data_IF_696689962410
#
_entry.id   IF_696689962410
#
_cell.length_a   1.000
_cell.length_b   1.000
_cell.length_c   1.000
_cell.angle_alpha   90.00
_cell.angle_beta   90.00
_cell.angle_gamma   90.00
#
_symmetry.space_group_name_H-M   'P 1'
#
loop_
_entity.id
_entity.type
_entity.pdbx_description
1 polymer ?
#
# COMPACT_ATOMS: atom_id res chain seq x y z
N UNK A 1 -15.00 -6.36 13.51
CA UNK A 1 -15.86 -7.38 12.65
C UNK A 1 -16.98 -6.98 12.46
N UNK A 2 -17.22 -5.55 12.27
CA UNK A 2 -18.75 -4.98 11.78
C UNK A 2 -19.07 -5.35 10.50
N UNK A 3 -18.38 -5.00 9.10
CA UNK A 3 -18.08 -5.48 7.71
C UNK A 3 -18.46 -6.90 7.25
N UNK A 4 -18.23 -7.87 7.99
CA UNK A 4 -19.12 -9.16 7.92
C UNK A 4 -20.40 -9.44 8.24
N UNK A 5 -20.67 -8.88 9.07
CA UNK A 5 -22.12 -8.59 9.51
C UNK A 5 -23.11 -7.69 8.85
N UNK A 6 -22.40 -6.75 8.31
CA UNK A 6 -23.26 -5.99 7.08
C UNK A 6 -23.24 -6.53 5.93
N UNK A 7 -22.43 -6.84 5.49
CA UNK A 7 -22.72 -7.98 3.84
C UNK A 7 -23.53 -9.23 3.97
N UNK A 8 -23.25 -10.21 5.22
CA UNK A 8 -24.04 -11.33 5.11
C UNK A 8 -25.68 -10.70 5.38
N UNK A 9 -26.28 -9.99 5.64
CA UNK A 9 -27.46 -9.98 6.36
C UNK A 9 -28.23 -8.59 5.59
N UNK A 10 -27.21 -8.16 4.68
CA UNK A 10 -27.99 -6.99 4.09
C UNK A 10 -27.79 -6.93 2.59
N UNK A 11 -27.29 -7.62 1.99
CA UNK A 11 -27.95 -7.92 0.60
C UNK A 11 -29.03 -8.65 -0.03
N UNK A 12 -29.35 -9.51 0.89
CA UNK A 12 -30.95 -9.97 0.39
C UNK A 12 -31.59 -8.86 1.00
N UNK A 13 -31.67 -7.87 1.83
CA UNK A 13 -32.64 -7.01 2.32
C UNK A 13 -31.97 -5.91 1.01
N UNK A 14 -31.43 -5.89 0.90
CA UNK A 14 -30.81 -4.85 -0.55
C UNK A 14 -31.66 -5.11 -1.87
N UNK A 15 -31.64 -6.33 -2.04
CA UNK A 15 -32.26 -7.21 -3.04
C UNK A 15 -34.04 -6.87 -2.89
N UNK A 16 -34.27 -7.34 -1.85
CA UNK A 16 -35.74 -7.22 -1.26
C UNK A 16 -36.27 -5.52 -1.52
N UNK A 17 -35.50 -4.82 -0.76
CA UNK A 17 -35.77 -2.84 -1.09
C UNK A 17 -35.48 -2.61 -2.20
N UNK A 18 -34.83 -2.94 -3.13
CA UNK A 18 -34.79 -2.49 -4.64
C UNK A 18 -36.04 -2.99 -5.62
N UNK A 19 -36.60 -4.01 -5.19
CA UNK A 19 -37.25 -5.21 -5.58
C UNK A 19 -39.20 -4.37 -5.32
N UNK A 20 -38.71 -3.83 -4.15
CA UNK A 20 -40.10 -2.77 -3.61
C UNK A 20 -39.96 -1.83 -4.09
N UNK A 21 -38.74 -1.12 -3.78
CA UNK A 21 -38.78 0.28 -4.78
C UNK A 21 -39.29 0.45 -6.42
N UNK A 22 -39.07 -0.86 -7.10
CA UNK A 22 -39.19 -0.65 -8.55
C UNK A 22 -40.09 -1.89 -8.91
N UNK A 23 -41.67 -1.40 -8.25
CA UNK A 23 -42.36 -2.51 -8.68
C UNK A 23 -42.38 -3.23 -10.11
N UNK A 24 -42.06 -2.31 -11.20
CA UNK A 24 -42.53 -2.69 -12.65
C UNK A 24 -41.05 -3.23 -13.34
N UNK A 25 -39.91 -3.63 -12.59
CA UNK A 25 -39.42 -4.28 -12.73
C UNK A 25 -39.67 -5.94 -12.66
N UNK A 26 -40.77 -6.38 -11.76
CA UNK A 26 -41.01 -7.46 -11.75
C UNK A 26 -41.73 -8.11 -12.68
N UNK A 27 -42.37 -7.23 -13.68
CA UNK A 27 -43.22 -7.66 -14.68
C UNK A 27 -42.08 -7.83 -16.01
N UNK A 28 -41.09 -7.62 -16.02
CA UNK A 28 -40.00 -7.93 -17.50
C UNK A 28 -39.28 -8.95 -17.07
N UNK A 29 -39.10 -10.11 -17.48
CA UNK A 29 -38.65 -11.33 -17.19
C UNK A 29 -36.89 -11.20 -17.49
N UNK A 30 -36.86 -10.36 -18.60
CA UNK A 30 -35.13 -9.96 -18.74
C UNK A 30 -34.64 -8.30 -17.64
N UNK A 31 -35.24 -7.92 -17.17
CA UNK A 31 -35.33 -6.61 -15.93
C UNK A 31 -34.86 -7.82 -14.97
N UNK A 32 -35.29 -8.62 -14.51
CA UNK A 32 -35.87 -9.53 -13.50
C UNK A 32 -34.57 -10.24 -13.24
N UNK A 33 -33.99 -11.02 -14.84
CA UNK A 33 -32.89 -12.06 -14.87
C UNK A 33 -31.65 -11.25 -14.65
N UNK A 34 -31.71 -9.90 -15.12
CA UNK A 34 -30.43 -9.15 -15.06
C UNK A 34 -29.94 -8.28 -13.70
N UNK A 35 -31.20 -8.60 -13.10
CA UNK A 35 -30.78 -7.99 -11.36
C UNK A 35 -30.45 -9.13 -10.47
N UNK A 36 -31.13 -10.46 -10.79
CA UNK A 36 -30.19 -11.63 -10.25
C UNK A 36 -29.08 -11.80 -10.43
N UNK A 37 -28.76 -11.67 -12.20
CA UNK A 37 -26.69 -11.51 -12.34
C UNK A 37 -26.47 -11.01 -11.57
N UNK A 38 -26.70 -9.91 -11.32
CA UNK A 38 -26.02 -8.15 -10.42
C UNK A 38 -26.01 -8.56 -9.28
N UNK A 39 -26.79 -9.81 -8.37
CA UNK A 39 -26.90 -10.28 -7.32
C UNK A 39 -25.90 -10.83 -7.17
N UNK A 40 -25.47 -11.97 -7.49
CA UNK A 40 -25.18 -13.08 -7.94
C UNK A 40 -23.24 -12.86 -8.07
N UNK A 41 -23.34 -11.90 -8.74
CA UNK A 41 -21.76 -11.03 -9.16
C UNK A 41 -21.37 -10.23 -7.91
N UNK A 42 -22.39 -9.50 -7.29
CA UNK A 42 -22.15 -8.61 -6.25
C UNK A 42 -21.86 -9.63 -4.90
N UNK A 43 -22.83 -11.02 -4.47
CA UNK A 43 -22.27 -12.00 -3.82
C UNK A 43 -20.95 -12.82 -4.17
N UNK A 44 -20.39 -13.09 -5.11
CA UNK A 44 -19.25 -13.97 -5.66
C UNK A 44 -18.32 -12.56 -4.92
N UNK A 45 -17.95 -11.67 -5.63
CA UNK A 45 -17.21 -10.72 -5.06
C UNK A 45 -17.27 -10.11 -3.65
N UNK A 46 -18.54 -10.21 -2.62
CA UNK A 46 -18.36 -9.86 -1.65
C UNK A 46 -17.18 -10.69 -1.15
N UNK A 47 -17.76 -12.29 -1.33
CA UNK A 47 -17.02 -13.37 -0.96
C UNK A 47 -15.81 -13.38 -1.16
N UNK A 48 -15.12 -13.06 -2.28
CA UNK A 48 -13.68 -13.10 -2.77
C UNK A 48 -13.42 -11.90 -1.75
N UNK A 49 -13.86 -10.80 -1.43
CA UNK A 49 -12.86 -9.75 -0.93
C UNK A 49 -12.86 -10.53 0.56
N UNK A 50 -14.00 -10.46 0.86
CA UNK A 50 -14.04 -11.45 2.40
C UNK A 50 -13.02 -12.40 2.65
N UNK A 51 -12.76 -13.03 1.50
CA UNK A 51 -11.63 -13.74 1.69
C UNK A 51 -10.13 -13.07 1.53
N UNK A 52 -9.78 -12.02 0.80
CA UNK A 52 -8.79 -11.64 0.68
C UNK A 52 -8.41 -10.87 2.05
N UNK A 53 -9.40 -9.91 2.78
CA UNK A 53 -9.93 -9.71 3.98
C UNK A 53 -9.02 -10.50 4.94
N UNK A 54 -9.73 -11.84 5.03
CA UNK A 54 -9.19 -12.68 5.88
C UNK A 54 -7.76 -13.29 5.94
N UNK A 55 -7.26 -13.37 4.47
CA UNK A 55 -6.07 -13.69 3.78
C UNK A 55 -4.90 -12.66 4.43
N UNK A 56 -5.40 -11.21 4.16
CA UNK A 56 -4.99 -9.96 4.94
C UNK A 56 -4.16 -9.93 6.14
N UNK A 57 -5.93 -10.19 6.94
CA UNK A 57 -5.37 -9.85 8.38
C UNK A 57 -4.85 -11.56 9.19
N UNK A 58 -4.71 -12.47 8.33
CA UNK A 58 -3.63 -13.72 9.12
C UNK A 58 -2.30 -12.98 9.15
N UNK A 59 -2.27 -12.58 7.16
CA UNK A 59 -0.61 -12.58 7.12
C UNK A 59 -0.21 -11.53 7.86
N UNK A 60 -0.87 -10.32 8.18
CA UNK A 60 -0.37 -8.95 8.74
C UNK A 60 -0.24 -9.51 10.86
N UNK A 61 -1.18 -10.31 10.55
CA UNK A 61 -1.17 -10.79 12.44
C UNK A 61 0.37 -11.56 12.82
N UNK A 62 0.86 -12.51 11.39
CA UNK A 62 1.88 -13.06 11.53
C UNK A 62 3.16 -12.48 11.55
N UNK A 63 3.37 -11.73 10.44
CA UNK A 63 4.10 -10.84 10.34
C UNK A 63 4.33 -9.95 11.77
N UNK A 64 3.08 -9.40 12.70
CA UNK A 64 3.13 -8.50 13.96
C UNK A 64 3.97 -9.64 14.99
N UNK A 65 3.64 -10.93 15.14
CA UNK A 65 4.40 -11.49 15.68
C UNK A 65 5.66 -11.72 15.68
N UNK A 66 6.00 -12.85 14.63
CA UNK A 66 7.47 -12.28 13.75
C UNK A 66 8.39 -10.80 14.13
N UNK A 67 8.01 -9.70 13.91
CA UNK A 67 8.46 -8.23 14.52
C UNK A 67 8.78 -8.34 15.93
N UNK A 68 8.36 -8.77 16.80
CA UNK A 68 8.81 -9.28 18.62
C UNK A 68 9.31 -9.97 18.60
N UNK A 69 10.18 -10.92 17.63
CA UNK A 69 10.85 -11.94 17.90
C UNK A 69 12.16 -11.58 17.15
N UNK A 70 12.13 -11.36 16.16
CA UNK A 70 13.50 -11.92 15.64
C UNK A 70 13.59 -10.90 13.79
N UNK A 71 14.31 -10.33 13.13
CA UNK A 71 14.64 -9.72 11.91
C UNK A 71 14.45 -11.04 11.18
N UNK A 72 15.36 -11.99 11.81
CA UNK A 72 14.95 -13.26 10.34
C UNK A 72 13.95 -13.84 10.82
N UNK A 73 13.08 -13.90 12.06
CA UNK A 73 11.67 -14.35 11.88
C UNK A 73 10.69 -13.68 10.84
N UNK A 74 11.23 -12.12 10.70
CA UNK A 74 10.06 -11.28 9.61
C UNK A 74 10.61 -12.14 8.11
N UNK A 75 11.52 -12.15 7.80
CA UNK A 75 11.95 -12.57 6.66
C UNK A 75 11.58 -13.74 6.32
N UNK A 76 11.97 -14.62 7.47
CA UNK A 76 10.70 -16.46 7.08
C UNK A 76 9.43 -15.91 6.74
N UNK A 77 8.74 -15.27 7.52
CA UNK A 77 7.57 -15.14 7.60
C UNK A 77 6.91 -14.47 6.20
N UNK A 78 7.77 -13.61 5.80
CA UNK A 78 7.92 -13.00 4.38
C UNK A 78 7.99 -14.13 3.30
N UNK A 79 8.80 -14.83 3.31
CA UNK A 79 9.09 -15.90 2.14
C UNK A 79 8.34 -16.66 2.29
N UNK A 80 7.54 -17.46 3.40
CA UNK A 80 6.61 -18.55 3.54
C UNK A 80 5.00 -17.89 2.94
N UNK A 81 4.92 -16.52 3.14
CA UNK A 81 3.88 -16.02 2.94
C UNK A 81 3.99 -14.86 1.52
N UNK A 82 4.70 -15.22 0.48
CA UNK A 82 5.54 -14.04 -0.56
C UNK A 82 4.30 -13.58 -0.87
N UNK A 83 3.52 -14.93 -1.80
CA UNK A 83 2.20 -14.19 -2.56
C UNK A 83 0.96 -12.98 -1.96
N UNK A 84 1.48 -13.42 -1.02
CA UNK A 84 -0.02 -11.90 -0.10
C UNK A 84 1.05 -11.00 0.67
N UNK A 85 1.73 -11.27 1.39
CA UNK A 85 2.53 -10.12 2.17
C UNK A 85 3.71 -9.20 0.67
N UNK A 86 3.61 -9.42 -0.20
CA UNK A 86 4.54 -8.83 -1.29
C UNK A 86 3.17 -8.35 -1.93
N UNK A 87 1.84 -8.63 -2.42
CA UNK A 87 0.79 -8.23 -3.21
C UNK A 87 0.64 -6.69 -3.07
N UNK A 88 -0.18 -5.92 -3.87
CA UNK A 88 -0.54 -4.80 -4.35
C UNK A 88 -1.82 -4.60 -3.28
N UNK A 89 -2.57 -5.79 -3.06
CA UNK A 89 -3.64 -5.37 -2.23
C UNK A 89 -3.57 -5.78 -0.58
N UNK A 90 -2.55 -6.28 -0.23
CA UNK A 90 -1.96 -6.16 1.07
C UNK A 90 -1.37 -5.10 1.54
N UNK A 91 -0.41 -4.38 1.00
CA UNK A 91 -0.05 -2.66 0.77
C UNK A 91 -0.86 -1.99 0.85
N UNK A 92 -1.99 -2.16 0.18
CA UNK A 92 -3.57 -0.77 0.67
C UNK A 92 -3.66 -1.37 1.80
N UNK A 93 -3.75 -2.71 1.92
CA UNK A 93 -4.76 -2.95 3.01
C UNK A 93 -3.77 -2.85 4.76
N UNK A 94 -2.43 -2.95 4.36
CA UNK A 94 -1.45 -2.38 5.55
C UNK A 94 -1.72 -0.74 5.47
N UNK A 95 -1.93 0.47 4.82
CA UNK A 95 -1.96 1.41 4.53
C UNK A 95 -3.18 2.11 5.28
N UNK A 96 -4.20 0.82 4.69
CA UNK A 96 -5.73 1.54 5.58
C UNK A 96 -5.77 1.44 7.31
N UNK A 97 -4.80 0.31 7.32
CA UNK A 97 -4.82 -0.01 9.21
C UNK A 97 -3.49 1.11 9.64
N UNK A 98 -2.50 1.69 8.69
CA UNK A 98 -2.09 2.43 9.24
C UNK A 98 -2.39 4.07 9.45
N UNK A 99 -3.81 4.00 8.61
CA UNK A 99 -4.25 5.39 8.57
C UNK A 99 -5.43 5.67 9.29
N UNK A 100 -6.02 4.60 9.87
CA UNK A 100 -7.29 4.36 10.55
C UNK A 100 -6.83 4.66 12.26
N UNK A 101 -5.57 4.41 12.35
CA UNK A 101 -4.44 4.71 13.55
C UNK A 101 -3.86 6.22 13.79
N UNK A 102 -4.08 6.37 12.53
CA UNK A 102 -3.26 8.13 12.04
C UNK A 102 -4.98 8.55 12.78
N UNK A 103 -5.98 8.90 12.16
CA UNK A 103 -7.52 9.71 12.02
C UNK A 103 -7.20 10.11 14.27
N UNK A 104 -7.04 8.92 14.59
CA UNK A 104 -7.14 9.04 16.45
C UNK A 104 -6.03 10.37 17.27
N UNK A 105 -5.55 10.99 16.84
CA UNK A 105 -4.92 12.43 17.02
C UNK A 105 -4.93 12.66 18.58
N UNK A 106 -4.45 11.92 19.60
CA UNK A 106 -4.33 12.41 20.88
C UNK A 106 -3.44 11.76 21.61
N UNK A 107 -2.26 12.08 22.05
CA UNK A 107 -1.44 11.37 23.05
C UNK A 107 -0.34 10.59 22.37
N UNK A 108 1.35 10.33 22.40
CA UNK A 108 2.17 9.72 22.73
C UNK A 108 2.12 8.57 21.83
N UNK A 109 3.44 8.55 20.72
CA UNK A 109 4.00 7.62 20.25
C UNK A 109 3.35 6.06 20.02
N UNK A 110 2.26 5.89 19.43
CA UNK A 110 1.52 4.80 19.57
C UNK A 110 2.76 3.61 19.03
N UNK A 111 2.97 2.58 19.89
CA UNK A 111 4.11 1.94 19.71
C UNK A 111 3.81 0.73 18.74
N UNK A 112 2.08 0.79 18.49
CA UNK A 112 1.35 -0.36 16.98
C UNK A 112 1.53 0.39 16.13
N UNK A 113 1.25 1.74 15.82
CA UNK A 113 1.63 2.21 14.55
C UNK A 113 3.19 2.25 13.83
N UNK A 114 4.33 2.56 14.90
CA UNK A 114 5.52 2.02 14.57
C UNK A 114 6.02 0.48 14.46
N UNK A 115 5.34 -0.31 14.71
CA UNK A 115 5.06 -1.31 14.47
C UNK A 115 4.69 -1.92 13.11
N UNK A 116 3.82 -1.09 12.59
CA UNK A 116 3.39 -1.22 11.35
C UNK A 116 4.26 -0.60 10.60
N UNK A 117 4.38 0.78 10.69
CA UNK A 117 5.40 1.75 9.79
C UNK A 117 6.79 0.42 9.54
N UNK A 118 7.12 0.48 10.69
CA UNK A 118 8.64 -0.59 10.62
C UNK A 118 7.82 -1.99 9.84
N UNK A 119 7.13 -2.59 9.97
CA UNK A 119 6.44 -4.02 8.71
C UNK A 119 6.94 -3.57 7.43
N UNK A 120 5.68 -2.29 7.22
CA UNK A 120 5.70 -1.41 5.97
C UNK A 120 7.06 -1.50 5.39
N UNK A 121 7.84 -0.34 5.84
CA UNK A 121 9.29 -0.34 5.93
C UNK A 121 10.43 -2.18 4.68
N UNK A 122 9.46 -3.19 6.28
CA UNK A 122 10.57 -4.51 5.51
C UNK A 122 9.88 -4.77 4.09
N UNK A 123 8.62 -4.74 4.20
CA UNK A 123 8.24 -5.23 3.16
C UNK A 123 8.26 -5.07 1.55
N UNK A 124 8.52 -3.10 1.95
CA UNK A 124 9.00 -3.22 0.94
C UNK A 124 10.31 -3.41 0.74
N UNK A 125 11.51 -3.31 1.48
CA UNK A 125 12.91 -3.51 1.61
C UNK A 125 12.50 -5.13 0.53
N UNK A 126 12.13 -5.87 1.11
CA UNK A 126 11.57 -7.01 0.63
C UNK A 126 10.87 -7.12 -1.12
N UNK A 127 10.30 -6.37 -1.42
CA UNK A 127 9.51 -6.19 -2.87
C UNK A 127 10.88 -5.21 -3.43
N UNK A 128 11.58 -4.87 -2.97
CA UNK A 128 12.33 -4.27 -3.32
C UNK A 128 13.62 -5.04 -3.88
N UNK A 129 13.64 -6.12 -2.89
CA UNK A 129 15.23 -7.13 -3.58
C UNK A 129 14.18 -7.64 -4.61
N UNK A 130 13.11 -8.42 -4.41
CA UNK A 130 12.52 -8.95 -5.81
C UNK A 130 12.46 -8.73 -6.97
N UNK A 131 11.78 -7.02 -6.85
CA UNK A 131 11.63 -5.87 -7.66
C UNK A 131 12.95 -5.28 -8.60
N UNK A 132 13.95 -5.85 -7.96
CA UNK A 132 15.17 -4.57 -7.75
C UNK A 132 15.44 -3.18 -7.69
N UNK A 133 14.59 -2.85 -6.73
CA UNK A 133 14.67 -1.85 -5.73
C UNK A 133 16.08 -1.55 -4.70
N UNK A 134 16.81 -2.47 -4.61
CA UNK A 134 18.04 -1.72 -4.07
C UNK A 134 19.13 -1.42 -5.19
N UNK A 135 18.84 -1.76 -6.32
CA UNK A 135 18.92 -1.01 -7.69
C UNK A 135 18.89 0.11 -7.91
N UNK A 136 17.40 0.67 -7.92
CA UNK A 136 16.42 2.07 -7.91
C UNK A 136 16.88 2.69 -6.20
N UNK A 137 16.94 2.19 -5.30
CA UNK A 137 17.63 3.35 -3.99
C UNK A 137 19.30 3.76 -3.95
N UNK A 138 19.93 2.80 -4.75
CA UNK A 138 20.89 2.45 -4.24
C UNK A 138 21.98 3.94 -5.60
N UNK A 139 20.91 4.04 -6.26
CA UNK A 139 21.10 5.39 -7.45
C UNK A 139 20.98 7.03 -6.33
N UNK A 140 20.19 6.71 -5.42
CA UNK A 140 19.83 8.49 -4.93
C UNK A 140 21.17 8.72 -4.16
N UNK A 141 21.94 8.30 -3.27
CA UNK A 141 23.13 8.80 -3.16
C UNK A 141 24.19 9.38 -4.46
N UNK A 142 24.27 8.96 -5.67
CA UNK A 142 24.79 9.32 -6.73
C UNK A 142 24.12 10.19 -7.43
N UNK A 143 22.69 10.20 -7.20
CA UNK A 143 21.78 11.09 -8.09
C UNK A 143 22.14 12.38 -7.01
N UNK A 144 21.93 12.29 -5.76
CA UNK A 144 22.09 13.42 -4.69
C UNK A 144 23.67 14.40 -4.69
N UNK A 145 24.49 13.42 -5.20
CA UNK A 145 25.46 13.56 -5.08
C UNK A 145 26.12 15.26 -6.32
N UNK A 146 24.66 15.15 -7.22
CA UNK A 146 25.47 16.02 -8.26
C UNK A 146 25.65 17.38 -7.68
N UNK A 147 26.26 18.35 -8.47
CA UNK A 147 26.47 19.66 -7.69
C UNK A 147 25.22 20.55 -7.94
N UNK A 148 24.55 20.29 -9.22
CA UNK A 148 23.43 21.32 -9.87
C UNK A 148 22.32 20.53 -9.60
N UNK A 149 21.40 21.60 -9.28
CA UNK A 149 19.56 21.04 -9.46
C UNK A 149 19.10 20.52 -10.49
N UNK A 150 19.70 21.26 -11.62
CA UNK A 150 19.34 20.79 -13.03
C UNK A 150 20.21 19.64 -13.71
N UNK A 151 20.62 19.07 -12.94
CA UNK A 151 21.90 17.82 -12.78
C UNK A 151 21.26 16.73 -12.14
N UNK A 152 21.19 17.43 -10.91
CA UNK A 152 19.68 16.20 -10.26
C UNK A 152 18.72 15.94 -10.56
N UNK A 153 17.98 16.90 -11.16
CA UNK A 153 17.12 16.40 -12.29
C UNK A 153 17.11 15.83 -13.54
N UNK A 154 17.87 16.13 -14.20
CA UNK A 154 18.31 15.25 -15.57
C UNK A 154 18.53 13.96 -15.45
N UNK A 155 19.45 13.26 -14.19
CA UNK A 155 20.19 12.17 -13.62
C UNK A 155 18.63 11.28 -13.13
N UNK A 156 18.09 11.91 -12.43
CA UNK A 156 17.03 11.15 -11.72
C UNK A 156 15.87 10.58 -13.25
N UNK A 157 15.54 12.00 -13.85
CA UNK A 157 14.28 11.05 -15.43
C UNK A 157 15.64 10.17 -15.99
N UNK A 158 16.64 10.30 -16.25
CA UNK A 158 17.65 9.28 -17.12
C UNK A 158 17.80 7.88 -15.88
N UNK A 159 17.42 8.21 -14.74
CA UNK A 159 17.23 7.19 -14.33
C UNK A 159 15.88 6.17 -13.80
N UNK A 160 14.56 6.88 -14.09
CA UNK A 160 13.53 6.83 -14.34
C UNK A 160 12.93 5.75 -15.81
N UNK A 161 13.37 6.37 -16.37
CA UNK A 161 13.11 5.92 -17.75
C UNK A 161 13.38 4.50 -18.02
N UNK A 162 14.26 3.62 -16.93
CA UNK A 162 15.04 2.76 -17.11
C UNK A 162 13.89 1.73 -16.75
N UNK A 163 13.02 2.13 -16.09
CA UNK A 163 11.79 1.20 -15.28
C UNK A 163 10.38 1.20 -15.41
N UNK A 164 9.91 0.16 -15.21
CA UNK A 164 8.69 0.56 -15.43
C UNK A 164 7.70 1.62 -14.23
N UNK A 165 6.46 1.84 -14.90
CA UNK A 165 5.68 3.09 -13.94
C UNK A 165 5.12 2.13 -12.25
N UNK A 166 5.12 1.42 -12.52
CA UNK A 166 4.86 0.28 -11.07
C UNK A 166 6.27 0.28 -10.24
N UNK A 167 7.26 0.42 -11.00
CA UNK A 167 8.98 0.48 -10.07
C UNK A 167 9.28 2.23 -9.71
N UNK A 168 8.25 2.72 -10.41
CA UNK A 168 8.68 4.26 -10.36
C UNK A 168 7.61 4.87 -9.65
N UNK A 169 6.82 4.43 -9.26
CA UNK A 169 5.78 4.87 -7.95
C UNK A 169 6.44 4.10 -6.88
N UNK A 170 7.35 3.07 -7.00
CA UNK A 170 7.83 2.29 -5.62
C UNK A 170 9.30 3.15 -5.32
N UNK A 171 9.76 3.39 -6.55
CA UNK A 171 11.00 4.71 -6.05
C UNK A 171 10.51 5.80 -5.45
N UNK A 172 9.19 6.55 -5.56
CA UNK A 172 8.78 7.64 -5.13
C UNK A 172 7.86 7.26 -3.71
N UNK A 173 7.92 6.14 -3.40
CA UNK A 173 7.66 6.10 -2.05
C UNK A 173 8.70 5.36 -0.88
N UNK A 174 9.59 4.82 -1.54
CA UNK A 174 10.83 4.79 -0.83
C UNK A 174 11.67 5.77 -0.60
N UNK A 175 11.56 6.58 -1.42
CA UNK A 175 11.98 8.02 -1.34
C UNK A 175 11.63 8.93 -0.06
N UNK A 176 10.07 8.93 -0.68
CA UNK A 176 9.56 9.81 0.90
C UNK A 176 9.88 9.13 2.08
N UNK A 177 10.16 7.40 2.33
CA UNK A 177 10.19 7.06 3.66
C UNK A 177 11.41 7.94 3.81
N UNK A 178 12.45 7.94 2.68
CA UNK A 178 13.85 7.83 3.53
C UNK A 178 14.12 9.43 4.42
N UNK A 179 13.53 10.28 3.31
CA UNK A 179 13.69 11.75 3.72
C UNK A 179 12.52 11.87 5.18
N UNK A 180 11.89 10.66 5.54
CA UNK A 180 11.10 10.97 6.65
C UNK A 180 12.09 10.54 7.93
N UNK A 181 12.63 9.40 7.06
CA UNK A 181 13.65 8.73 8.52
C UNK A 181 14.76 9.94 8.26
N UNK A 182 15.37 10.47 7.49
CA UNK A 182 16.66 11.66 7.79
C UNK A 182 16.19 12.49 8.05
N UNK A 183 15.52 13.21 7.91
CA UNK A 183 14.54 14.21 8.94
C UNK A 183 14.66 14.28 10.55
N UNK A 184 14.15 12.97 10.85
CA UNK A 184 14.14 12.54 12.18
C UNK A 184 15.28 12.28 12.99
N UNK A 185 16.75 11.78 11.84
CA UNK A 185 17.56 11.32 12.66
C UNK A 185 18.66 12.25 11.98
N UNK A 186 19.13 12.94 10.80
CA UNK A 186 20.03 13.42 10.63
C UNK A 186 19.86 15.02 10.25
N UNK A 187 18.90 15.39 9.95
CA UNK A 187 18.59 16.80 9.68
C UNK A 187 19.15 17.70 9.49
N UNK A 188 20.32 17.75 10.88
CA UNK A 188 21.67 18.45 11.08
C UNK A 188 22.63 18.41 10.65
N UNK A 189 23.08 17.27 9.82
CA UNK A 189 24.48 16.47 9.41
C UNK A 189 24.03 17.20 8.37
N UNK A 190 23.67 16.80 7.46
CA UNK A 190 23.75 17.66 5.88
C UNK A 190 22.31 18.27 5.30
N UNK A 191 22.12 18.91 5.19
CA UNK A 191 21.00 20.05 4.75
C UNK A 191 21.11 20.14 3.10
N UNK A 192 22.36 20.01 2.59
CA UNK A 192 22.11 19.90 0.75
C UNK A 192 21.65 18.79 0.31
N UNK A 193 22.18 17.16 1.06
CA UNK A 193 21.47 15.91 0.48
C UNK A 193 19.71 15.97 0.99
N UNK A 194 19.20 16.89 2.04
CA UNK A 194 18.08 16.87 1.58
C UNK A 194 17.17 17.41 0.87
N UNK A 195 18.00 18.62 0.61
CA UNK A 195 17.38 19.64 -0.63
C UNK A 195 17.69 18.64 -1.71
N UNK A 196 18.72 18.25 -2.40
CA UNK A 196 18.82 17.16 -3.33
C UNK A 196 17.74 16.19 -3.48
N UNK A 197 17.27 15.56 -2.12
CA UNK A 197 16.58 14.56 -2.08
C UNK A 197 14.99 14.84 -2.68
N UNK A 198 14.48 16.16 -2.22
CA UNK A 198 13.38 16.78 -2.33
C UNK A 198 13.36 17.52 -3.75
N UNK A 199 14.55 17.73 -4.55
CA UNK A 199 14.44 17.52 -6.10
C UNK A 199 14.19 16.54 -6.48
N UNK A 200 14.91 15.49 -6.35
CA UNK A 200 14.50 13.76 -6.65
C UNK A 200 13.00 13.71 -6.68
N UNK A 201 12.31 13.83 -5.41
CA UNK A 201 10.99 13.66 -5.46
C UNK A 201 10.17 14.49 -6.04
N UNK A 202 10.85 15.81 -6.06
CA UNK A 202 9.67 16.70 -7.50
C UNK A 202 9.81 15.96 -8.42
N UNK A 203 11.14 15.94 -9.08
CA UNK A 203 11.29 15.27 -10.72
C UNK A 203 10.47 14.22 -10.82
N UNK A 204 10.30 13.23 -9.65
CA UNK A 204 9.97 11.85 -9.89
C UNK A 204 8.35 12.24 -9.96
N UNK A 205 7.75 12.79 -9.21
CA UNK A 205 6.12 12.94 -9.00
C UNK A 205 6.13 13.67 -10.40
N UNK A 206 7.04 14.57 -11.20
CA UNK A 206 6.52 15.47 -12.47
C UNK A 206 7.08 14.25 -13.63
N UNK A 207 7.49 13.18 -13.30
CA UNK A 207 7.54 12.10 -14.55
C UNK A 207 6.53 11.14 -14.30
N UNK A 208 5.93 10.62 -13.17
CA UNK A 208 5.38 10.00 -12.98
C UNK A 208 3.96 10.37 -13.57
N UNK A 209 3.12 11.51 -13.52
CA UNK A 209 2.09 12.22 -13.91
C UNK A 209 2.10 13.01 -15.08
#
# INVERSE_FOLDING_TARGET
NQLGWIYSNNIPKLAQGMLQVYPSTRTDQSIEASYRVLLDLIEIISKEVENNVKQNQKTLKLLLEAIKISEDEINRVIADNKEIALSPTFLIYLDSEVDNLNDDSSTSENPFLSLLVTLKLRLFDELGKEKGIDKLTSAIPRIASESTEDGVKCKTIEYLQQYDIESQHLFLHSLRIMQKQMNKRYQQLDPSLLFNMNIIEQATNDYIN
#
